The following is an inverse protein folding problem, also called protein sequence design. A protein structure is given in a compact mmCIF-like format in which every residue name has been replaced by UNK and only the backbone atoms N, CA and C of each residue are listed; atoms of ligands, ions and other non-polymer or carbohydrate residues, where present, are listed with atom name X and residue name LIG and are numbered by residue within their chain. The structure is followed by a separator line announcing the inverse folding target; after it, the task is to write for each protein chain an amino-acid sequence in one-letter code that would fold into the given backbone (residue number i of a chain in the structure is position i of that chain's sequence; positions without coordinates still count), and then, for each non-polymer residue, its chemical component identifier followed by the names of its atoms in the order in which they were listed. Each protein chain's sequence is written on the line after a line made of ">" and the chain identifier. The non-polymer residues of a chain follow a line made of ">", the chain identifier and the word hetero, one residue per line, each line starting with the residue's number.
data_IF_849713068987
#
_entry.id   IF_849713068987
#
_cell.length_a   1.000
_cell.length_b   1.000
_cell.length_c   1.000
_cell.angle_alpha   90.00
_cell.angle_beta   90.00
_cell.angle_gamma   90.00
#
_symmetry.space_group_name_H-M   'P 1'
#
loop_
_entity.id
_entity.type
_entity.pdbx_description
1 polymer ?
#
# COMPACT_ATOMS: atom_id res chain seq x y z
N UNK A 1 -31.78 -35.86 -35.72
CA UNK A 1 -30.93 -36.30 -34.65
C UNK A 1 -30.12 -35.24 -34.35
N UNK A 2 -30.09 -35.29 -33.18
CA UNK A 2 -29.52 -34.19 -32.50
C UNK A 2 -28.35 -34.84 -32.24
N UNK A 3 -27.32 -33.63 -32.00
CA UNK A 3 -26.19 -33.34 -30.75
C UNK A 3 -25.59 -31.67 -30.77
N UNK A 4 -25.83 -31.74 -29.81
CA UNK A 4 -25.56 -30.27 -28.77
C UNK A 4 -24.10 -31.21 -28.37
N UNK A 5 -23.28 -30.42 -28.77
CA UNK A 5 -22.04 -29.62 -27.36
C UNK A 5 -22.04 -28.35 -27.52
N UNK A 6 -22.66 -27.91 -26.19
CA UNK A 6 -22.20 -27.14 -25.59
C UNK A 6 -20.60 -26.51 -25.51
N UNK A 7 -20.66 -25.49 -25.95
CA UNK A 7 -19.10 -24.82 -25.19
C UNK A 7 -20.12 -23.49 -24.47
N UNK A 8 -20.41 -23.66 -23.34
CA UNK A 8 -20.79 -22.23 -22.48
C UNK A 8 -20.04 -21.06 -22.72
N UNK A 9 -20.40 -19.69 -22.59
CA UNK A 9 -19.66 -18.90 -23.01
C UNK A 9 -18.80 -18.65 -21.85
N UNK A 10 -17.61 -18.18 -22.18
CA UNK A 10 -16.46 -17.86 -21.60
C UNK A 10 -16.67 -16.55 -22.39
N UNK A 11 -17.68 -15.37 -21.60
CA UNK A 11 -17.48 -14.19 -21.64
C UNK A 11 -15.99 -13.58 -21.18
N UNK A 12 -15.33 -13.40 -22.33
CA UNK A 12 -14.24 -12.63 -22.71
C UNK A 12 -14.63 -11.33 -22.22
N UNK A 13 -14.09 -11.24 -20.95
CA UNK A 13 -14.10 -9.88 -20.04
C UNK A 13 -13.41 -8.69 -21.06
N UNK A 14 -14.05 -8.03 -21.73
CA UNK A 14 -14.06 -7.24 -22.97
C UNK A 14 -12.69 -5.77 -22.07
N UNK A 15 -12.81 -5.84 -20.58
CA UNK A 15 -11.96 -4.59 -20.09
C UNK A 15 -10.72 -4.56 -20.12
N UNK A 16 -9.90 -5.42 -20.48
CA UNK A 16 -8.26 -5.83 -20.79
C UNK A 16 -7.71 -4.89 -22.37
N UNK A 17 -8.46 -4.20 -22.84
CA UNK A 17 -7.43 -3.76 -24.06
C UNK A 17 -6.50 -2.30 -23.16
N UNK A 18 -5.50 -2.61 -23.44
CA UNK A 18 -4.67 -1.83 -23.24
C UNK A 18 -4.76 -0.13 -23.42
N UNK A 19 -6.14 0.20 -24.07
CA UNK A 19 -6.26 1.70 -24.32
C UNK A 19 -7.50 2.39 -23.28
N UNK A 20 -8.30 1.32 -22.90
CA UNK A 20 -9.21 1.46 -21.77
C UNK A 20 -8.80 1.06 -20.45
N UNK A 21 -7.96 0.93 -19.96
CA UNK A 21 -7.70 0.81 -18.28
C UNK A 21 -7.13 1.65 -17.77
N UNK A 22 -8.29 2.75 -16.77
CA UNK A 22 -8.13 3.21 -16.07
C UNK A 22 -7.38 3.21 -14.69
N UNK A 23 -6.40 4.13 -14.36
CA UNK A 23 -5.36 3.77 -13.62
C UNK A 23 -6.29 3.31 -12.02
N UNK A 24 -6.17 2.69 -11.64
CA UNK A 24 -7.01 2.15 -10.12
C UNK A 24 -5.50 2.09 -8.79
N UNK A 25 -6.10 2.97 -8.02
CA UNK A 25 -5.69 3.05 -6.74
C UNK A 25 -4.84 1.64 -6.17
N UNK A 26 -3.96 1.45 -5.34
CA UNK A 26 -4.18 0.54 -4.76
C UNK A 26 -4.26 -1.38 -5.58
N UNK A 27 -3.91 -1.29 -7.61
CA UNK A 27 -3.74 -1.81 -8.31
C UNK A 27 -2.69 -1.50 -9.26
N UNK A 28 -2.82 -0.34 -9.81
CA UNK A 28 -1.63 -0.14 -10.89
C UNK A 28 -0.67 0.87 -10.00
N UNK A 29 0.74 1.23 -10.78
CA UNK A 29 1.91 1.94 -10.25
C UNK A 29 2.44 2.66 -11.75
N UNK A 30 2.35 4.47 -11.46
CA UNK A 30 2.93 5.02 -12.49
C UNK A 30 4.72 4.28 -12.30
N UNK A 31 5.24 4.81 -13.16
CA UNK A 31 6.52 4.72 -13.57
C UNK A 31 7.40 5.49 -12.25
N UNK A 32 7.42 6.43 -11.83
CA UNK A 32 8.23 7.01 -10.59
C UNK A 32 7.72 6.36 -9.24
N UNK A 33 7.09 6.08 -8.57
CA UNK A 33 6.12 5.35 -7.87
C UNK A 33 6.58 3.81 -8.16
N UNK A 34 6.76 3.62 -8.97
CA UNK A 34 7.80 2.16 -9.39
C UNK A 34 9.43 2.02 -8.67
N UNK A 35 10.03 3.07 -9.63
CA UNK A 35 11.22 3.17 -9.29
C UNK A 35 11.40 3.50 -7.67
N UNK A 36 11.00 4.30 -7.19
CA UNK A 36 11.07 4.61 -5.94
C UNK A 36 10.73 3.38 -4.97
N UNK A 37 9.52 2.39 -5.12
CA UNK A 37 9.78 1.48 -4.60
C UNK A 37 10.70 0.55 -4.71
N UNK A 38 11.36 0.02 -6.04
CA UNK A 38 12.67 -0.39 -6.55
C UNK A 38 13.80 -0.40 -5.69
N UNK A 39 13.98 1.24 -5.58
CA UNK A 39 14.99 1.83 -5.03
C UNK A 39 15.17 2.13 -3.19
N UNK A 40 13.75 2.10 -2.54
CA UNK A 40 13.51 1.67 -1.41
C UNK A 40 14.17 0.60 -0.97
N UNK A 41 13.58 -0.55 -1.35
CA UNK A 41 13.46 -1.73 -1.43
C UNK A 41 14.82 -2.22 -1.58
N UNK A 42 15.90 -1.41 -2.77
CA UNK A 42 17.04 -2.15 -2.57
C UNK A 42 17.53 -1.30 -1.19
N UNK A 43 17.89 -0.58 -0.59
CA UNK A 43 18.45 0.28 0.24
C UNK A 43 17.78 -0.38 1.60
N UNK A 44 16.37 -1.06 1.96
CA UNK A 44 16.13 -2.07 2.42
C UNK A 44 16.34 -2.97 2.61
N UNK A 45 16.60 -3.81 1.50
CA UNK A 45 17.64 -5.33 1.81
C UNK A 45 19.02 -4.84 2.09
N UNK A 46 19.52 -4.04 1.57
CA UNK A 46 20.90 -3.68 2.07
C UNK A 46 20.71 -3.13 3.91
N UNK A 47 20.26 -2.66 4.39
CA UNK A 47 20.12 -2.53 5.74
C UNK A 47 19.85 -3.91 6.63
N UNK A 48 18.53 -4.69 5.84
CA UNK A 48 18.28 -6.24 6.69
C UNK A 48 19.35 -6.61 6.63
N UNK A 49 20.60 -6.91 5.47
CA UNK A 49 21.68 -7.86 5.45
C UNK A 49 22.64 -7.66 6.10
N UNK A 50 22.87 -6.22 6.84
CA UNK A 50 23.56 -5.44 7.92
C UNK A 50 23.22 -6.00 9.15
N UNK A 51 22.17 -6.02 9.39
CA UNK A 51 21.17 -6.53 10.83
C UNK A 51 21.13 -8.25 11.15
N UNK A 52 20.94 -8.61 10.01
CA UNK A 52 21.28 -10.33 9.64
C UNK A 52 22.33 -11.05 10.15
N UNK A 53 23.20 -10.28 9.30
CA UNK A 53 24.31 -10.72 9.12
C UNK A 53 25.22 -10.61 10.85
N UNK A 54 24.60 -9.45 11.59
CA UNK A 54 25.47 -8.73 13.33
C UNK A 54 24.57 -9.94 14.09
N UNK A 55 23.39 -10.24 13.49
CA UNK A 55 22.25 -10.47 14.90
C UNK A 55 22.05 -12.03 14.40
N UNK A 56 22.30 -13.02 13.53
CA UNK A 56 21.79 -14.49 13.37
C UNK A 56 23.23 -15.59 13.15
N UNK A 57 22.87 -16.32 13.89
CA UNK A 57 24.11 -17.44 13.81
C UNK A 57 23.59 -18.31 12.38
N UNK A 58 24.48 -19.27 11.93
CA UNK A 58 23.89 -20.31 10.59
C UNK A 58 22.84 -20.76 11.55
N UNK A 59 22.51 -21.47 12.41
CA UNK A 59 21.23 -22.40 12.61
C UNK A 59 19.72 -21.35 12.59
N UNK A 60 19.93 -20.04 12.75
CA UNK A 60 19.34 -18.97 13.09
C UNK A 60 18.71 -18.50 11.73
N UNK A 61 19.94 -18.43 10.88
CA UNK A 61 19.34 -18.49 9.57
C UNK A 61 19.00 -19.16 8.48
N UNK A 62 18.94 -20.45 9.19
CA UNK A 62 18.15 -21.73 8.41
C UNK A 62 16.38 -21.60 9.12
N UNK A 63 16.50 -21.53 10.39
CA UNK A 63 15.12 -21.33 11.17
C UNK A 63 14.32 -19.83 10.42
N UNK A 64 15.06 -18.95 9.84
CA UNK A 64 14.54 -17.85 9.16
C UNK A 64 13.42 -18.16 8.03
N UNK A 65 15.15 -18.42 7.14
CA UNK A 65 14.47 -19.42 5.70
C UNK A 65 13.00 -19.91 6.03
N UNK A 66 12.62 -21.11 6.55
CA UNK A 66 11.58 -22.01 7.05
C UNK A 66 11.01 -20.44 7.64
N UNK A 67 11.26 -19.78 8.47
CA UNK A 67 10.12 -19.12 8.80
C UNK A 67 9.91 -18.12 7.60
N UNK A 68 10.10 -17.61 6.48
CA UNK A 68 10.09 -16.98 5.17
C UNK A 68 8.99 -17.72 4.19
N UNK A 69 9.53 -18.88 4.26
CA UNK A 69 7.99 -20.15 3.49
C UNK A 69 6.82 -20.45 4.01
N UNK A 70 7.18 -20.56 5.94
CA UNK A 70 5.77 -20.55 6.16
C UNK A 70 5.04 -19.02 5.75
N UNK A 71 5.46 -18.12 6.34
CA UNK A 71 5.20 -16.10 5.90
C UNK A 71 4.68 -16.28 5.11
N UNK A 72 5.10 -16.71 3.98
CA UNK A 72 4.76 -16.62 2.54
C UNK A 72 3.76 -17.32 1.66
N UNK A 73 3.75 -18.83 2.28
CA UNK A 73 2.50 -19.69 2.33
C UNK A 73 1.42 -19.02 3.27
N UNK A 74 1.24 -18.70 4.72
CA UNK A 74 0.06 -18.12 5.19
C UNK A 74 -0.43 -17.43 4.37
N UNK A 75 0.11 -16.57 3.74
CA UNK A 75 -0.06 -14.91 3.14
C UNK A 75 -0.86 -15.34 1.78
N UNK A 76 -0.02 -16.12 1.18
CA UNK A 76 -0.64 -17.09 -0.13
C UNK A 76 -2.10 -17.46 -0.01
N UNK A 77 -1.88 -18.52 1.41
CA UNK A 77 -3.65 -19.30 1.61
C UNK A 77 -4.58 -18.05 2.29
N UNK A 78 -3.78 -17.28 2.90
CA UNK A 78 -5.60 -16.49 2.82
C UNK A 78 -5.95 -15.58 2.21
N UNK A 79 -4.70 -15.23 1.01
CA UNK A 79 -5.11 -14.12 -0.23
C UNK A 79 -6.41 -14.76 -0.80
N UNK A 80 -5.66 -16.70 -1.50
CA UNK A 80 -5.94 -17.77 -1.76
C UNK A 80 -7.66 -17.47 -1.58
N UNK A 81 -7.73 -17.92 -0.31
CA UNK A 81 -8.99 -18.04 0.64
C UNK A 81 -10.20 -16.78 0.39
N UNK A 82 -9.83 -15.40 0.80
CA UNK A 82 -10.17 -13.91 0.44
C UNK A 82 -10.55 -13.85 -0.95
N UNK A 83 -10.11 -14.55 -2.08
CA UNK A 83 -10.35 -14.53 -3.73
C UNK A 83 -11.59 -15.43 -3.70
N UNK A 84 -11.90 -16.45 -3.05
CA UNK A 84 -13.31 -17.09 -2.71
C UNK A 84 -14.37 -16.72 -2.27
N UNK A 85 -13.63 -15.90 -1.18
CA UNK A 85 -15.00 -14.95 -0.46
C UNK A 85 -15.89 -14.12 -0.90
N UNK A 86 -17.08 -14.22 -1.70
CA UNK A 86 -17.72 -13.69 -2.59
C UNK A 86 -18.13 -11.99 -2.06
N UNK A 87 -18.13 -12.35 -0.92
CA UNK A 87 -18.94 -11.30 0.40
C UNK A 87 -17.36 -10.34 0.58
N UNK A 88 -16.58 -10.20 0.52
CA UNK A 88 -15.94 -9.09 0.41
C UNK A 88 -15.73 -8.27 -0.57
N UNK A 89 -16.51 -8.86 -1.96
CA UNK A 89 -16.34 -7.51 -3.13
C UNK A 89 -18.13 -6.60 -2.36
N UNK A 90 -17.15 -5.34 -2.64
CA UNK A 90 -18.19 -4.37 -2.37
C UNK A 90 -17.71 -3.54 -0.57
N UNK A 91 -16.32 -4.44 -0.22
CA UNK A 91 -16.07 -4.48 1.10
C UNK A 91 -14.43 -3.10 0.71
N UNK A 92 -14.57 -2.06 1.51
CA UNK A 92 -13.40 -1.17 1.37
C UNK A 92 -12.17 -2.08 1.19
N UNK A 93 -11.12 -1.60 0.13
CA UNK A 93 -9.75 -2.48 0.15
C UNK A 93 -9.24 -1.95 1.75
N UNK A 94 -9.35 -0.80 1.95
CA UNK A 94 -8.34 -0.43 3.50
C UNK A 94 -8.68 -2.22 4.56
N UNK A 95 -10.36 -2.48 4.42
CA UNK A 95 -10.37 -3.62 5.47
C UNK A 95 -9.65 -4.86 5.28
N UNK A 96 -9.15 -5.62 4.06
CA UNK A 96 -8.36 -6.71 3.34
C UNK A 96 -6.93 -6.21 4.10
N UNK A 97 -6.62 -5.07 3.41
CA UNK A 97 -5.56 -4.65 3.87
C UNK A 97 -5.04 -4.32 5.36
N UNK A 98 -5.70 -3.73 6.22
CA UNK A 98 -5.48 -3.91 7.53
C UNK A 98 -5.22 -5.04 7.68
N UNK A 99 -6.05 -6.41 7.81
CA UNK A 99 -6.02 -7.22 8.01
C UNK A 99 -5.00 -8.39 7.92
N UNK A 100 -4.31 -7.86 6.60
CA UNK A 100 -3.35 -8.45 6.15
C UNK A 100 -1.70 -7.87 6.78
N UNK A 101 -2.11 -6.50 7.09
CA UNK A 101 -0.53 -6.13 7.68
C UNK A 101 -1.26 -5.91 9.23
N UNK A 102 -1.56 -7.00 10.34
CA UNK A 102 -1.87 -7.45 11.51
C UNK A 102 -0.72 -8.36 12.07
N UNK A 103 -0.07 -9.23 11.20
CA UNK A 103 0.96 -9.91 11.54
C UNK A 103 2.63 -8.98 11.87
N UNK A 104 2.33 -7.83 11.45
CA UNK A 104 3.39 -6.87 11.62
C UNK A 104 2.95 -6.41 12.74
N UNK A 105 2.20 -6.43 13.85
CA UNK A 105 2.38 -6.09 15.37
C UNK A 105 3.04 -7.15 16.24
N UNK A 106 3.11 -8.22 15.50
CA UNK A 106 3.99 -9.57 16.40
C UNK A 106 5.28 -8.69 16.80
N UNK A 107 5.61 -7.77 15.97
CA UNK A 107 7.39 -7.24 16.61
C UNK A 107 7.16 -6.39 17.81
N UNK A 108 6.15 -4.91 17.90
CA UNK A 108 6.03 -4.15 18.66
C UNK A 108 5.49 -5.22 20.18
N UNK A 109 4.90 -5.98 19.88
CA UNK A 109 4.38 -6.66 20.93
C UNK A 109 5.27 -7.73 21.46
N UNK A 110 6.21 -8.05 21.39
CA UNK A 110 7.31 -9.04 21.53
C UNK A 110 7.12 -10.39 20.90
N UNK A 111 6.22 -10.92 20.27
CA UNK A 111 5.34 -11.97 19.73
C UNK A 111 6.34 -12.51 19.01
N UNK A 112 7.03 -13.76 19.21
CA UNK A 112 7.63 -14.84 18.27
C UNK A 112 8.98 -14.72 18.59
N UNK A 113 10.15 -15.35 17.79
CA UNK A 113 11.85 -15.53 17.91
C UNK A 113 11.92 -14.35 16.82
N UNK A 114 13.37 -14.50 17.23
CA UNK A 114 13.98 -12.89 16.16
C UNK A 114 14.33 -13.37 14.87
N UNK A 115 14.66 -14.68 14.45
CA UNK A 115 14.21 -15.36 13.33
C UNK A 115 12.93 -15.19 12.42
N UNK A 116 11.90 -15.38 13.25
CA UNK A 116 10.52 -15.35 12.59
C UNK A 116 10.43 -13.60 12.35
N UNK A 117 11.10 -12.73 13.43
CA UNK A 117 10.70 -10.80 12.86
C UNK A 117 11.96 -10.70 11.59
N UNK A 118 12.44 -11.34 11.47
CA UNK A 118 13.68 -11.27 10.18
C UNK A 118 13.01 -11.54 8.95
N UNK A 119 12.41 -12.92 9.51
CA UNK A 119 11.59 -13.38 7.88
C UNK A 119 10.61 -13.11 7.48
N UNK A 120 9.98 -12.20 8.36
CA UNK A 120 8.98 -11.05 8.29
C UNK A 120 9.15 -9.79 7.50
N UNK A 121 10.23 -9.00 8.24
CA UNK A 121 10.82 -7.90 7.29
C UNK A 121 11.35 -8.21 5.89
N UNK A 122 12.49 -9.60 6.18
CA UNK A 122 12.49 -9.86 4.54
C UNK A 122 11.28 -9.92 3.99
N UNK A 123 10.18 -10.73 4.43
CA UNK A 123 9.27 -11.20 3.35
C UNK A 123 8.60 -9.46 2.56
N UNK A 124 8.56 -9.10 3.50
CA UNK A 124 8.05 -7.56 3.54
C UNK A 124 8.39 -6.55 2.70
N UNK A 125 9.77 -6.41 2.52
CA UNK A 125 10.77 -6.19 1.71
C UNK A 125 11.10 -6.55 0.70
N UNK A 126 10.93 -8.15 0.25
CA UNK A 126 10.94 -8.49 -0.92
C UNK A 126 9.36 -7.80 -1.53
N UNK A 127 8.98 -7.67 -0.53
CA UNK A 127 7.25 -7.67 -1.25
C UNK A 127 7.24 -6.15 -1.72
N UNK A 128 7.94 -4.77 -1.02
CA UNK A 128 7.98 -3.96 -1.47
C UNK A 128 8.89 -4.15 -3.42
N UNK A 129 9.76 -4.31 -2.93
CA UNK A 129 10.71 -4.58 -4.39
C UNK A 129 9.76 -5.22 -5.66
N UNK A 130 8.95 -6.65 -5.56
CA UNK A 130 7.81 -6.93 -6.26
C UNK A 130 7.05 -5.76 -6.30
N UNK A 131 6.66 -5.42 -5.46
CA UNK A 131 5.54 -4.11 -6.14
C UNK A 131 5.59 -2.93 -6.96
N UNK A 132 7.54 -2.59 -7.00
CA UNK A 132 7.99 -1.39 -7.57
C UNK A 132 7.93 -2.44 -9.08
N UNK A 133 8.88 -3.97 -9.34
CA UNK A 133 8.62 -3.86 -10.28
C UNK A 133 7.88 -4.81 -11.35
N UNK A 134 7.02 -5.09 -10.88
CA UNK A 134 5.66 -6.21 -11.21
C UNK A 134 4.56 -4.69 -11.69
N UNK A 135 5.21 -3.39 -11.05
CA UNK A 135 3.68 -2.69 -11.20
C UNK A 135 2.89 -2.50 -10.29
N UNK A 136 2.62 -3.46 -9.29
CA UNK A 136 1.65 -4.05 -8.50
C UNK A 136 1.66 -2.17 -7.50
N UNK A 137 0.47 -1.76 -7.00
CA UNK A 137 -0.28 -0.89 -6.18
C UNK A 137 -0.36 -1.25 -4.70
N UNK A 138 -0.73 -2.14 -4.78
CA UNK A 138 -1.27 -2.77 -3.87
C UNK A 138 -0.54 -3.12 -2.18
N UNK A 139 -0.67 -4.03 -1.34
CA UNK A 139 -0.10 -4.44 -0.50
C UNK A 139 1.37 -4.61 -0.10
N UNK A 140 2.61 -4.81 0.30
CA UNK A 140 3.80 -5.14 0.11
C UNK A 140 3.63 -6.70 0.31
N UNK A 141 3.35 -7.38 1.26
CA UNK A 141 2.85 -8.58 1.43
C UNK A 141 1.85 -9.59 0.67
N UNK A 142 0.90 -8.59 0.07
CA UNK A 142 0.50 -8.89 -0.60
C UNK A 142 1.37 -9.50 -2.14
N UNK A 143 2.19 -8.83 -2.61
CA UNK A 143 3.08 -8.65 -4.16
C UNK A 143 3.20 -10.39 -4.41
N UNK A 144 4.14 -10.89 -3.67
CA UNK A 144 4.42 -12.56 -4.25
C UNK A 144 3.15 -13.21 -4.19
N UNK A 145 1.91 -13.68 -2.80
CA UNK A 145 1.16 -14.23 -3.34
C UNK A 145 0.04 -13.71 -4.61
N UNK A 146 -0.06 -12.50 -4.69
CA UNK A 146 -0.33 -12.23 -6.58
C UNK A 146 0.06 -12.24 -7.49
N UNK A 147 1.48 -12.29 -7.44
CA UNK A 147 2.49 -12.77 -8.72
C UNK A 147 1.80 -14.31 -8.57
N UNK A 148 2.33 -15.07 -7.77
CA UNK A 148 2.08 -16.92 -7.96
C UNK A 148 0.76 -17.29 -8.50
N UNK A 149 -0.52 -16.29 -7.76
CA UNK A 149 -2.02 -16.49 -8.11
C UNK A 149 -2.50 -15.87 -9.49
N UNK A 150 -1.24 -15.05 -10.22
CA UNK A 150 -1.73 -14.55 -11.58
C UNK A 150 -2.76 -13.30 -10.92
N UNK A 151 -2.93 -12.92 -9.88
CA UNK A 151 -4.57 -12.06 -9.49
C UNK A 151 -3.95 -10.54 -9.24
N UNK A 152 -4.37 -9.94 -9.52
CA UNK A 152 -3.56 -7.92 -9.14
C UNK A 152 -5.46 -7.42 -8.04
N UNK A 153 -5.79 -7.56 -7.13
CA UNK A 153 -6.07 -7.37 -5.96
C UNK A 153 -6.13 -6.26 -5.93
N UNK A 154 -7.18 -5.14 -5.71
CA UNK A 154 -6.91 -3.51 -5.23
C UNK A 154 -6.69 -3.89 -3.70
N UNK A 155 -5.83 -3.60 -2.88
CA UNK A 155 -4.99 -3.67 -2.03
C UNK A 155 -4.47 -2.07 -1.48
N UNK A 156 -4.96 -1.25 -0.28
CA UNK A 156 -4.21 -0.19 0.21
C UNK A 156 -3.18 -0.27 0.97
N UNK A 157 -1.93 0.31 0.96
CA UNK A 157 -0.17 0.46 1.29
C UNK A 157 -0.33 1.87 1.75
N UNK A 158 0.42 2.06 2.63
CA UNK A 158 0.98 3.35 2.75
C UNK A 158 1.70 3.65 1.52
N UNK A 159 2.33 2.93 0.48
CA UNK A 159 3.16 3.65 -0.60
C UNK A 159 1.85 4.31 -1.60
N UNK A 160 1.01 4.08 -1.72
CA UNK A 160 0.26 5.00 -2.49
C UNK A 160 -0.26 6.45 -2.41
N UNK A 161 0.37 6.88 -1.18
CA UNK A 161 0.82 8.33 -1.05
C UNK A 161 1.54 8.84 -2.28
N UNK A 162 2.49 8.13 -3.10
CA UNK A 162 3.10 8.20 -3.82
C UNK A 162 2.34 7.60 -5.87
N UNK A 163 1.66 7.18 -5.51
CA UNK A 163 0.67 6.56 -6.63
C UNK A 163 -0.49 8.32 -7.09
N UNK A 164 -1.05 8.51 -5.73
CA UNK A 164 -1.98 9.22 -5.58
C UNK A 164 -0.86 10.47 -6.25
N UNK A 165 0.23 11.00 -5.58
CA UNK A 165 1.02 12.23 -6.02
C UNK A 165 1.43 12.17 -7.31
N UNK A 166 1.84 11.02 -7.46
CA UNK A 166 2.06 10.55 -9.33
C UNK A 166 1.16 11.09 -10.00
N UNK A 167 -0.01 10.63 -9.87
CA UNK A 167 -0.79 11.25 -11.11
C UNK A 167 -1.83 11.77 -11.01
N UNK A 168 -1.37 12.91 -9.56
CA UNK A 168 -2.03 14.41 -9.75
C UNK A 168 -0.91 15.15 -10.34
N UNK A 169 0.33 15.47 -10.45
CA UNK A 169 1.27 15.90 -10.90
C UNK A 169 0.66 15.50 -12.33
N UNK A 170 0.95 14.00 -13.06
CA UNK A 170 1.08 13.25 -14.19
C UNK A 170 -0.39 14.60 -14.97
N UNK A 171 -1.89 14.53 -14.61
CA UNK A 171 -2.70 14.84 -14.59
C UNK A 171 -2.75 16.04 -14.73
N UNK A 172 -2.37 17.16 -14.34
CA UNK A 172 -1.94 18.47 -14.08
C UNK A 172 -1.51 18.93 -16.07
N UNK A 173 -2.47 20.12 -16.14
CA UNK A 173 -2.02 20.52 -17.23
C UNK A 173 -1.18 21.44 -17.73
N UNK A 174 -1.07 22.28 -16.57
CA UNK A 174 -0.05 23.47 -16.15
C UNK A 174 1.13 23.22 -15.68
N UNK A 175 2.02 23.25 -16.16
CA UNK A 175 3.30 22.67 -16.10
C UNK A 175 4.46 24.12 -15.56
N UNK A 176 3.93 24.69 -14.88
CA UNK A 176 4.43 26.40 -14.68
C UNK A 176 5.20 26.71 -13.38
N UNK A 177 5.59 27.37 -12.91
CA UNK A 177 6.67 27.27 -11.45
C UNK A 177 6.75 26.84 -10.17
N UNK A 178 5.29 27.10 -10.37
CA UNK A 178 4.51 26.28 -9.21
C UNK A 178 4.33 25.33 -9.60
N UNK A 179 4.31 24.27 -10.12
CA UNK A 179 4.56 22.87 -10.71
C UNK A 179 6.20 22.45 -10.56
N UNK A 180 7.00 23.03 -10.74
CA UNK A 180 8.20 22.70 -10.73
C UNK A 180 8.40 22.64 -8.73
N UNK A 181 7.77 24.34 -8.37
CA UNK A 181 7.95 24.49 -6.89
C UNK A 181 7.88 23.08 -5.76
N UNK A 182 6.36 22.88 -6.31
CA UNK A 182 5.58 22.10 -5.41
C UNK A 182 6.09 20.22 -5.82
N UNK A 183 6.55 20.07 -7.04
CA UNK A 183 7.06 18.46 -7.28
C UNK A 183 8.52 18.63 -6.50
N UNK A 184 9.38 19.71 -6.76
CA UNK A 184 10.62 19.28 -6.11
C UNK A 184 10.32 19.62 -4.64
N UNK A 185 9.85 19.93 -3.61
CA UNK A 185 9.19 20.32 -2.32
C UNK A 185 8.48 19.06 -1.77
N UNK A 186 7.30 18.32 -2.70
CA UNK A 186 7.14 16.99 -2.79
C UNK A 186 8.15 15.93 -2.79
N UNK A 187 9.21 15.94 -3.19
CA UNK A 187 10.29 14.95 -3.95
C UNK A 187 10.80 15.17 -2.67
N UNK A 188 11.42 15.87 -2.36
CA UNK A 188 12.41 16.11 -1.16
C UNK A 188 12.15 15.93 -0.10
N UNK A 189 10.71 15.73 0.41
CA UNK A 189 10.24 15.98 1.58
C UNK A 189 10.00 14.13 1.79
N UNK A 190 9.43 13.74 0.38
CA UNK A 190 9.59 11.97 0.52
C UNK A 190 10.87 10.99 0.33
N UNK A 191 11.62 11.73 0.14
CA UNK A 191 12.92 11.33 0.23
C UNK A 191 13.77 11.17 1.76
N UNK A 192 13.30 12.82 2.20
CA UNK A 192 13.56 12.82 3.54
C UNK A 192 13.08 11.61 4.81
N UNK A 193 11.46 11.63 4.51
CA UNK A 193 10.48 10.64 4.98
C UNK A 193 10.83 9.33 5.02
N UNK A 194 10.91 8.75 3.81
CA UNK A 194 11.17 7.39 3.74
C UNK A 194 12.67 7.06 3.26
N UNK A 195 13.40 7.68 3.09
CA UNK A 195 14.58 7.20 2.56
C UNK A 195 16.04 7.78 3.38
N UNK A 196 15.75 9.29 4.40
CA UNK A 196 16.94 9.10 5.03
C UNK A 196 17.19 8.44 6.17
N UNK A 197 16.35 7.89 6.56
CA UNK A 197 16.32 6.87 7.92
C UNK A 197 16.45 5.64 7.31
N UNK A 198 16.10 4.78 6.44
CA UNK A 198 16.46 3.90 6.13
C UNK A 198 17.88 3.95 6.00
N UNK A 199 18.30 5.00 5.30
CA UNK A 199 19.80 5.19 4.70
C UNK A 199 20.72 5.19 6.11
N UNK A 200 20.04 5.81 7.16
CA UNK A 200 21.32 6.26 8.22
C UNK A 200 20.90 4.84 8.57
N UNK A 201 19.84 3.63 8.83
CA UNK A 201 20.48 2.48 9.13
C UNK A 201 21.19 1.41 8.61
N UNK A 202 21.66 1.79 8.03
CA UNK A 202 23.21 1.29 6.86
C UNK A 202 24.24 1.46 7.60
N UNK A 203 25.00 0.75 8.21
CA UNK A 203 26.21 1.40 8.43
C UNK A 203 27.49 2.79 8.21
N UNK A 204 27.50 1.92 6.96
CA UNK A 204 28.55 2.86 5.99
C UNK A 204 28.28 3.77 5.24
N UNK A 205 26.48 3.71 5.20
CA UNK A 205 26.03 5.33 4.66
C UNK A 205 26.23 6.15 5.46
N UNK A 206 25.57 5.73 6.96
CA UNK A 206 25.80 6.19 8.70
C UNK A 206 26.68 6.95 8.86
N UNK A 207 28.15 6.58 8.31
CA UNK A 207 29.64 7.03 8.76
C UNK A 207 29.69 7.90 7.71
N UNK A 208 29.39 7.55 6.54
CA UNK A 208 29.41 8.73 5.38
C UNK A 208 28.91 9.95 5.60
N UNK A 209 27.60 9.71 5.80
CA UNK A 209 26.54 10.85 5.62
C UNK A 209 26.29 11.56 7.03
N UNK A 210 26.82 11.03 8.06
CA UNK A 210 26.02 11.25 9.56
C UNK A 210 24.87 11.86 9.45
N UNK A 211 24.61 11.78 11.22
CA UNK A 211 22.80 12.17 11.74
C UNK A 211 22.25 13.66 11.11
N UNK A 212 23.69 14.74 10.64
CA UNK A 212 23.51 15.88 9.84
C UNK A 212 22.68 15.67 8.80
N UNK A 213 22.25 15.18 8.25
CA UNK A 213 21.97 15.14 6.65
C UNK A 213 20.46 15.00 6.85
N UNK A 214 19.60 14.48 8.51
CA UNK A 214 18.54 14.58 8.43
C UNK A 214 17.51 16.00 8.90
N UNK A 215 16.70 16.66 8.29
CA UNK A 215 16.26 17.84 8.34
C UNK A 215 15.61 18.05 9.70
N UNK A 216 16.03 19.18 10.20
CA UNK A 216 14.70 19.98 11.37
C UNK A 216 13.17 19.60 10.82
N UNK A 217 12.94 19.35 12.35
CA UNK A 217 11.32 18.46 11.64
C UNK A 217 10.30 19.74 11.22
N UNK A 218 10.81 21.17 11.26
CA UNK A 218 9.88 22.29 10.72
C UNK A 218 10.12 22.41 9.40
N UNK A 219 10.80 21.86 8.58
CA UNK A 219 11.11 21.96 7.45
C UNK A 219 10.02 21.26 6.45
N UNK A 220 8.43 20.25 7.26
CA UNK A 220 7.64 19.82 6.47
C UNK A 220 7.05 20.66 6.17
N UNK A 221 6.63 21.96 6.96
CA UNK A 221 5.57 23.12 6.63
C UNK A 221 6.18 23.30 5.20
N UNK A 222 7.39 22.98 4.55
CA UNK A 222 6.94 22.96 3.24
C UNK A 222 6.08 22.67 2.16
N UNK A 223 5.50 21.33 3.06
CA UNK A 223 4.63 20.47 1.83
C UNK A 223 3.71 21.09 1.76
N UNK A 224 3.03 22.09 2.91
CA UNK A 224 1.80 23.44 2.98
C UNK A 224 1.91 23.80 1.24
N UNK A 225 2.86 24.29 0.61
CA UNK A 225 2.75 25.13 -1.00
C UNK A 225 2.68 23.83 -2.23
N UNK A 226 2.80 22.63 -2.07
CA UNK A 226 2.27 21.41 -2.64
C UNK A 226 0.34 20.92 -2.28
N UNK A 227 0.31 21.40 -0.86
CA UNK A 227 -0.56 21.18 -0.47
C UNK A 227 -2.10 22.16 -0.90
N UNK A 228 -1.43 23.35 -0.80
CA UNK A 228 -2.72 24.70 -1.04
C UNK A 228 -2.78 24.76 -2.18
N UNK A 229 -1.42 24.24 -3.36
CA UNK A 229 -2.00 24.10 -4.59
C UNK A 229 -2.55 23.35 -4.91
N UNK A 230 -2.63 22.10 -4.49
CA UNK A 230 -3.57 20.78 -5.00
C UNK A 230 -5.13 21.39 -4.77
N UNK A 231 -4.83 21.91 -3.54
CA UNK A 231 -5.90 22.04 -2.86
C UNK A 231 -6.82 23.23 -3.71
N UNK A 232 -6.15 24.28 -4.02
CA UNK A 232 -6.51 25.51 -4.88
C UNK A 232 -6.84 24.80 -6.34
N UNK A 233 -6.23 23.95 -7.11
CA UNK A 233 -6.58 22.78 -8.13
C UNK A 233 -8.43 22.23 -7.66
N UNK A 234 -8.43 21.52 -6.60
CA UNK A 234 -9.30 20.84 -6.26
C UNK A 234 -10.43 21.36 -6.77
N UNK A 235 -10.34 23.01 -6.01
CA UNK A 235 -11.72 24.13 -5.36
C UNK A 235 -11.58 24.63 -7.19
N UNK A 236 -11.17 24.79 -7.90
CA UNK A 236 -11.08 25.61 -9.11
C UNK A 236 -11.70 24.65 -10.35
N UNK A 237 -11.36 23.24 -10.21
CA UNK A 237 -12.30 22.27 -10.71
C UNK A 237 -13.34 21.86 -9.87
N UNK A 238 -13.79 22.28 -9.08
CA UNK A 238 -15.14 21.89 -8.18
C UNK A 238 -16.34 20.93 -8.66
N UNK A 239 -16.70 21.76 -10.13
CA UNK A 239 -17.90 21.30 -10.26
C UNK A 239 -17.28 20.18 -11.53
N UNK A 240 -16.35 20.42 -11.79
CA UNK A 240 -16.24 19.03 -12.91
C UNK A 240 -15.49 17.95 -12.10
N UNK A 241 -15.10 18.00 -10.79
CA UNK A 241 -14.58 16.54 -10.33
C UNK A 241 -15.82 16.06 -9.16
N UNK A 242 -16.86 17.31 -9.24
CA UNK A 242 -18.29 16.49 -8.65
C UNK A 242 -18.74 15.03 -9.18
N UNK A 243 -18.94 14.86 -10.44
CA UNK A 243 -19.76 13.97 -11.18
C UNK A 243 -18.29 12.90 -11.22
N UNK A 244 -17.11 13.31 -10.77
CA UNK A 244 -16.26 12.30 -10.96
C UNK A 244 -16.05 11.31 -10.11
N UNK A 245 -16.19 9.62 -9.78
CA UNK A 245 -15.67 9.17 -8.44
C UNK A 245 -14.56 9.64 -7.61
N UNK A 246 -14.75 9.60 -6.23
CA UNK A 246 -14.14 9.51 -5.47
C UNK A 246 -11.73 9.32 -5.50
N UNK A 247 -11.92 8.24 -6.13
CA UNK A 247 -10.80 7.34 -6.22
C UNK A 247 -9.83 8.18 -7.77
N UNK A 248 -10.62 9.07 -8.34
CA UNK A 248 -10.63 9.91 -9.74
C UNK A 248 -10.24 11.39 -9.61
N UNK A 249 -10.44 11.69 -8.15
CA UNK A 249 -10.45 13.56 -7.71
C UNK A 249 -8.99 13.73 -7.30
N UNK A 250 -7.76 13.40 -8.57
CA UNK A 250 -6.26 13.30 -7.77
C UNK A 250 -5.99 14.57 -6.72
N UNK A 251 -6.36 15.85 -7.43
CA UNK A 251 -5.85 17.44 -6.39
C UNK A 251 -6.43 17.50 -5.44
N UNK A 252 -7.88 16.99 -4.98
CA UNK A 252 -8.06 16.94 -3.86
C UNK A 252 -7.54 15.85 -3.07
N UNK A 253 -7.21 14.27 -3.46
CA UNK A 253 -6.80 13.44 -3.19
C UNK A 253 -5.12 13.73 -2.90
N UNK A 254 -4.42 14.24 -3.01
CA UNK A 254 -3.31 14.82 -3.35
C UNK A 254 -2.89 15.74 -2.17
N UNK A 255 -3.93 16.56 -2.30
CA UNK A 255 -4.06 17.82 -1.12
C UNK A 255 -4.13 16.92 0.31
N UNK A 256 -5.23 16.08 0.13
CA UNK A 256 -5.48 15.26 1.61
C UNK A 256 -4.30 14.45 1.64
N UNK A 257 -3.77 14.06 1.12
CA UNK A 257 -2.09 12.53 1.37
C UNK A 257 -1.34 13.62 1.73
N UNK A 258 -0.90 14.69 1.23
CA UNK A 258 0.02 15.38 1.31
C UNK A 258 0.20 16.13 2.61
N UNK A 259 -1.39 16.75 3.10
CA UNK A 259 -0.99 17.19 4.12
C UNK A 259 -1.21 16.25 5.68
N UNK A 260 -1.90 15.18 5.41
CA UNK A 260 -1.40 13.87 6.27
C UNK A 260 -0.32 13.77 6.49
N UNK A 261 0.72 13.57 5.68
CA UNK A 261 1.93 13.59 5.44
C UNK A 261 3.14 14.69 6.90
N UNK A 262 2.40 16.07 6.62
CA UNK A 262 2.72 16.87 7.44
C UNK A 262 3.38 16.60 9.23
N UNK A 263 2.11 16.50 9.93
CA UNK A 263 2.46 15.78 10.95
C UNK A 263 3.47 14.87 11.33
N UNK A 264 3.58 14.12 10.49
CA UNK A 264 4.45 12.75 10.43
C UNK A 264 6.01 12.39 10.26
N UNK A 265 6.38 14.05 9.90
CA UNK A 265 7.67 14.58 9.38
C UNK A 265 8.28 14.94 11.46
N UNK A 266 7.25 15.81 11.68
CA UNK A 266 7.31 16.37 13.55
C UNK A 266 7.57 15.62 14.63
N UNK A 267 7.14 14.64 14.26
CA UNK A 267 7.43 12.94 15.20
C UNK A 267 8.29 11.90 14.94
N UNK A 268 9.06 11.37 14.72
CA UNK A 268 9.83 10.33 14.07
C UNK A 268 9.32 8.99 14.31
N UNK A 269 8.09 9.43 15.35
CA UNK A 269 7.17 8.25 15.58
C UNK A 269 5.74 7.75 15.18
N UNK A 270 4.97 8.94 14.67
CA UNK A 270 3.84 8.97 14.10
C UNK A 270 3.84 8.19 13.32
N UNK A 271 4.46 7.82 12.27
CA UNK A 271 4.56 6.86 11.66
C UNK A 271 3.98 5.21 11.57
N UNK A 272 4.50 4.73 12.68
CA UNK A 272 4.26 3.58 13.47
C UNK A 272 2.56 4.10 14.42
N UNK A 273 2.54 4.85 15.28
CA UNK A 273 1.68 4.94 15.83
C UNK A 273 0.50 5.22 14.81
N UNK A 274 0.30 5.57 13.46
CA UNK A 274 -0.57 5.71 12.86
C UNK A 274 -1.07 4.76 11.88
N UNK A 275 -0.29 4.26 11.76
CA UNK A 275 0.02 2.57 11.56
C UNK A 275 -0.62 1.95 12.15
N UNK A 276 0.00 1.17 13.67
CA UNK A 276 -1.04 0.97 14.39
C UNK A 276 -2.56 1.05 15.07
N UNK A 277 -3.00 2.90 14.56
CA UNK A 277 -4.32 2.88 14.45
C UNK A 277 -5.39 2.26 13.29
N UNK A 278 -4.42 2.69 12.12
CA UNK A 278 -5.13 2.13 10.72
C UNK A 278 -5.39 0.35 11.09
N UNK A 279 -4.12 -0.19 11.04
CA UNK A 279 -4.91 -1.61 11.05
C UNK A 279 -5.51 -1.91 13.09
N UNK A 280 -5.37 -0.83 13.80
CA UNK A 280 -6.44 -1.64 15.20
C UNK A 280 -7.99 -1.14 14.84
N UNK A 281 -8.25 -0.13 13.26
CA UNK A 281 -9.44 0.36 13.11
C UNK A 281 -9.76 -0.70 11.90
N UNK A 282 -8.93 -1.17 11.10
CA UNK A 282 -9.37 -2.26 10.06
C UNK A 282 -9.67 -3.24 11.13
N UNK A 283 -9.23 -3.84 11.68
CA UNK A 283 -9.09 -5.14 12.94
C UNK A 283 -10.40 -5.19 12.92
N UNK A 284 -10.73 -3.77 13.91
CA UNK A 284 -12.05 -3.54 14.36
C UNK A 284 -13.55 -3.77 13.44
N UNK A 285 -13.64 -2.99 12.25
CA UNK A 285 -14.56 -2.94 11.19
C UNK A 285 -14.29 -4.55 10.60
N UNK A 286 -13.34 -4.84 10.58
CA UNK A 286 -12.79 -6.33 9.70
C UNK A 286 -13.72 -7.39 10.69
N UNK A 287 -14.20 -7.49 11.91
CA UNK A 287 -14.48 -8.25 12.82
C UNK A 287 -16.20 -7.94 13.02
N UNK A 288 -16.31 -6.56 13.00
CA UNK A 288 -17.61 -6.16 13.33
C UNK A 288 -18.13 -6.59 12.02
N UNK A 289 -17.48 -6.59 10.59
CA UNK A 289 -18.32 -6.86 8.99
C UNK A 289 -18.37 -8.18 9.64
N UNK A 290 -17.39 -9.39 10.08
CA UNK A 290 -17.19 -10.50 9.93
C UNK A 290 -18.52 -10.79 10.88
N UNK A 291 -18.73 -10.18 12.37
CA UNK A 291 -19.79 -10.66 13.47
C UNK A 291 -21.17 -10.35 12.86
N UNK A 292 -21.08 -9.22 11.76
CA UNK A 292 -22.59 -8.86 11.04
C UNK A 292 -23.11 -9.55 10.24
N UNK A 293 -22.11 -10.67 9.78
CA UNK A 293 -22.47 -11.47 8.43
C UNK A 293 -23.47 -12.42 8.75
N UNK A 294 -23.82 -13.18 9.78
CA UNK A 294 -25.19 -13.78 10.46
C UNK A 294 -26.39 -13.47 10.12
N UNK A 295 -26.28 -12.03 10.19
CA UNK A 295 -27.91 -11.60 10.86
C UNK A 295 -28.48 -11.14 8.97
N UNK A 296 -27.88 -10.74 7.96
CA UNK A 296 -27.84 -9.83 6.97
C UNK A 296 -28.85 -10.96 6.06
N UNK A 297 -28.66 -11.91 5.87
CA UNK A 297 -29.26 -13.57 5.13
C UNK A 297 -30.55 -13.79 5.32
N UNK A 298 -31.27 -13.13 6.67
CA UNK A 298 -32.04 -13.26 8.09
C UNK A 298 -33.22 -12.12 7.39
N UNK A 299 -32.54 -11.14 6.82
CA UNK A 299 -33.45 -9.89 7.03
C UNK A 299 -34.45 -10.04 5.06
N UNK A 300 -33.62 -10.31 4.53
CA UNK A 300 -33.77 -10.43 2.70
C UNK A 300 -34.63 -11.70 2.34
N UNK A 301 -34.64 -12.47 3.52
CA UNK A 301 -35.30 -13.60 3.56
C UNK A 301 -37.09 -13.40 3.89
N UNK A 302 -36.81 -12.24 4.49
CA UNK A 302 -38.99 -12.16 5.55
C UNK A 302 -39.46 -11.00 4.13
N UNK A 303 -38.28 -10.33 3.62
CA UNK A 303 -39.65 -9.32 2.35
C UNK A 303 -40.04 -10.53 1.17
N UNK A 304 -39.60 -11.72 1.08
CA UNK A 304 -39.77 -12.36 -0.39
C UNK A 304 -41.05 -13.45 0.20
N UNK A 305 -41.17 -13.48 1.57
CA UNK A 305 -42.11 -14.19 1.51
C UNK A 305 -43.89 -13.50 1.84
N UNK A 306 -43.57 -12.57 1.47
CA UNK A 306 -45.64 -12.12 1.55
C UNK A 306 -45.67 -11.12 0.71
N UNK A 307 -46.12 -12.20 -0.90
CA UNK A 307 -46.45 -11.34 -1.44
C UNK A 307 -46.68 -12.90 -2.46
N UNK A 308 -48.32 -13.79 -2.03
CA UNK A 308 -49.08 -14.71 -2.36
C UNK A 308 -50.36 -14.44 -1.68
#
# INVERSE_FOLDING_TARGET
>A
MSHDTDTAGRTVDHSDTPADRRFVIGRDVGTAASWFRILYGLIAVASLWYRIDKALDGGELVMMVVWFAVIAAVYTAVIWFFGRIDRFQGVSPWIPSALLQLPMMLYPMGIGSAPMHQALAVYTTLGVLLCGVARYGGLEVAALPMLLLGRRTVLYSPFNAIDITEQAFRQERTRGVMWVTSLALTVFVLIEYWWVGLLLSVPPAKDLLGESIRLPGYWVLLLLVPVVWFAALAARGRDRYRTVPIGQRWPGLAALVLLALVPMLGNRQVPDALWGIIMFVGLVVGLVTLVRLPFRKASNRREVGVAH
#
